data_IF_135155564817
#
_entry.id   IF_135155564817
#
_cell.length_a   1.000
_cell.length_b   1.000
_cell.length_c   1.000
_cell.angle_alpha   90.00
_cell.angle_beta   90.00
_cell.angle_gamma   90.00
#
_symmetry.space_group_name_H-M   'P 1'
#
loop_
_entity.id
_entity.type
_entity.pdbx_description
1 polymer ?
#
# COMPACT_ATOMS: atom_id res chain seq x y z
N UNK A 1 -75.22 2.91 30.74
CA UNK A 1 -75.75 2.41 32.43
C UNK A 1 -74.90 1.06 32.64
N UNK A 2 -73.74 1.19 33.36
CA UNK A 2 -73.57 1.52 34.92
C UNK A 2 -72.71 1.06 35.43
N UNK A 3 -71.87 2.19 35.46
CA UNK A 3 -70.92 2.05 37.26
C UNK A 3 -69.66 1.17 37.44
N UNK A 4 -68.45 1.27 37.60
CA UNK A 4 -67.63 1.61 38.55
C UNK A 4 -67.55 0.50 39.70
N UNK A 5 -66.54 -0.12 40.30
CA UNK A 5 -64.77 0.54 40.28
C UNK A 5 -64.22 -0.49 41.14
N UNK A 6 -63.15 -0.58 40.87
CA UNK A 6 -62.01 -0.99 41.92
C UNK A 6 -61.50 -2.33 42.47
N UNK A 7 -60.46 -2.64 42.28
CA UNK A 7 -59.56 -2.83 43.42
C UNK A 7 -57.78 -2.84 42.66
N UNK A 8 -57.11 -1.64 43.08
CA UNK A 8 -55.55 -1.43 43.27
C UNK A 8 -55.27 -3.40 44.52
N UNK A 9 -54.42 -2.94 43.93
CA UNK A 9 -52.88 -3.95 44.32
C UNK A 9 -51.78 -3.18 43.94
N UNK A 10 -50.71 -2.64 45.16
CA UNK A 10 -49.87 -2.03 45.45
C UNK A 10 -48.63 -3.61 45.53
N UNK A 11 -47.35 -2.83 44.69
CA UNK A 11 -46.41 -3.54 45.35
C UNK A 11 -45.36 -4.72 44.83
N UNK A 12 -44.02 -5.24 44.67
CA UNK A 12 -43.03 -3.65 44.56
C UNK A 12 -41.91 -4.03 43.73
N UNK A 13 -41.46 -2.78 43.86
CA UNK A 13 -40.24 -2.53 43.16
C UNK A 13 -38.64 -3.23 42.48
N UNK A 14 -38.19 -3.40 41.53
CA UNK A 14 -37.81 -3.95 40.91
C UNK A 14 -36.53 -3.01 40.36
N UNK A 15 -35.59 -2.40 41.04
CA UNK A 15 -33.87 -2.00 40.06
C UNK A 15 -33.97 -2.91 39.12
N UNK A 16 -34.11 -2.56 37.45
CA UNK A 16 -33.92 -2.97 36.27
C UNK A 16 -32.41 -2.46 36.05
N UNK A 17 -31.08 -3.25 36.93
CA UNK A 17 -29.97 -2.54 36.29
C UNK A 17 -29.64 -2.64 34.92
N UNK A 18 -29.14 -1.47 34.41
CA UNK A 18 -28.55 -1.23 33.29
C UNK A 18 -27.47 -1.97 33.12
N UNK A 19 -27.70 -2.66 31.59
CA UNK A 19 -26.32 -3.14 31.14
C UNK A 19 -26.65 -2.17 29.76
N UNK A 20 -25.67 -1.30 29.35
CA UNK A 20 -25.46 -0.74 28.46
C UNK A 20 -24.01 -1.70 27.95
N UNK A 21 -24.26 -2.74 27.46
CA UNK A 21 -22.56 -3.26 26.73
C UNK A 21 -22.51 -2.13 25.77
N UNK A 22 -21.55 -1.38 26.17
CA UNK A 22 -20.40 -0.74 25.68
C UNK A 22 -19.44 -1.78 25.19
N UNK A 23 -19.79 -2.02 24.11
CA UNK A 23 -18.40 -3.23 24.02
C UNK A 23 -17.22 -1.70 22.92
N UNK A 24 -16.07 -1.73 24.11
CA UNK A 24 -15.19 -1.09 23.82
C UNK A 24 -14.72 -2.18 22.71
N UNK A 25 -15.11 -1.48 21.27
CA UNK A 25 -14.09 -2.06 20.63
C UNK A 25 -12.80 -1.73 20.09
N UNK A 26 -11.89 -2.39 21.29
CA UNK A 26 -10.34 -1.78 21.11
C UNK A 26 -10.25 -2.09 19.25
N UNK A 27 -9.79 -1.19 18.65
CA UNK A 27 -9.29 -1.22 17.60
C UNK A 27 -8.73 -2.67 17.65
N UNK A 28 -8.30 -3.36 16.73
CA UNK A 28 -7.90 -4.88 16.82
C UNK A 28 -6.48 -3.98 15.73
N UNK A 29 -5.56 -3.71 16.81
CA UNK A 29 -3.88 -3.70 16.45
C UNK A 29 -3.62 -5.40 15.97
N UNK A 30 -3.83 -5.50 14.90
CA UNK A 30 -3.13 -6.99 14.40
C UNK A 30 -1.69 -6.37 14.67
N UNK A 31 -1.49 -7.26 15.63
CA UNK A 31 0.40 -7.61 16.33
C UNK A 31 0.78 -7.87 14.92
N UNK A 32 1.72 -6.91 14.12
CA UNK A 32 2.54 -6.94 13.27
C UNK A 32 3.26 -8.15 13.64
N UNK A 33 2.78 -9.58 13.66
CA UNK A 33 3.64 -10.49 13.97
C UNK A 33 4.77 -10.64 13.24
N UNK A 34 6.07 -9.92 13.99
CA UNK A 34 7.34 -9.95 13.42
C UNK A 34 7.94 -11.35 12.92
N UNK A 35 7.74 -12.25 12.23
CA UNK A 35 8.25 -13.23 11.57
C UNK A 35 9.40 -12.97 11.24
N UNK A 36 10.55 -13.70 11.64
CA UNK A 36 12.28 -13.92 11.53
C UNK A 36 12.51 -13.63 10.26
N UNK A 37 11.21 -13.95 9.08
CA UNK A 37 11.53 -13.69 8.03
C UNK A 37 11.31 -12.30 7.44
N UNK A 38 10.49 -11.43 8.48
CA UNK A 38 10.04 -10.16 8.49
C UNK A 38 11.40 -9.19 7.51
N UNK A 39 12.82 -9.67 7.42
CA UNK A 39 14.29 -8.97 6.80
C UNK A 39 14.55 -9.21 5.40
N UNK A 40 13.46 -10.15 5.10
CA UNK A 40 13.19 -10.91 3.90
C UNK A 40 12.97 -9.43 3.00
N UNK A 41 13.99 -8.86 1.64
CA UNK A 41 14.22 -7.62 0.53
C UNK A 41 12.96 -7.87 0.01
N UNK A 42 12.01 -7.23 0.29
CA UNK A 42 10.77 -7.01 -0.84
C UNK A 42 11.17 -5.71 -1.85
N UNK A 43 10.60 -6.21 -3.48
CA UNK A 43 10.75 -5.47 -4.61
C UNK A 43 9.62 -5.05 -5.36
N UNK A 44 9.55 -3.98 -4.63
CA UNK A 44 8.45 -2.91 -4.82
C UNK A 44 8.58 -2.11 -6.46
N UNK A 45 6.87 -1.87 -6.60
CA UNK A 45 6.88 -1.39 -8.17
C UNK A 45 5.92 -0.41 -8.24
N UNK A 46 6.13 0.99 -8.76
CA UNK A 46 5.11 1.89 -9.37
C UNK A 46 4.86 2.21 -10.55
N UNK A 47 3.86 3.29 -10.71
CA UNK A 47 3.58 4.11 -11.92
C UNK A 47 2.22 4.07 -12.19
N UNK A 48 1.83 5.03 -13.36
CA UNK A 48 0.49 5.00 -14.29
C UNK A 48 0.04 6.13 -13.51
N UNK A 49 0.32 6.92 -12.83
CA UNK A 49 -0.07 8.57 -12.41
C UNK A 49 0.96 9.15 -11.78
N UNK A 50 0.41 10.41 -11.66
CA UNK A 50 1.09 11.61 -11.20
C UNK A 50 1.99 12.22 -12.10
N UNK A 51 2.55 11.61 -13.46
CA UNK A 51 3.69 11.65 -14.58
C UNK A 51 4.53 10.65 -14.18
N UNK A 52 4.16 9.94 -13.51
CA UNK A 52 5.45 8.63 -13.11
C UNK A 52 4.67 7.47 -13.91
N UNK A 53 5.85 7.05 -15.00
CA UNK A 53 5.45 6.32 -15.56
C UNK A 53 5.95 4.98 -14.93
N UNK A 54 6.87 4.93 -14.18
CA UNK A 54 7.52 3.47 -13.51
C UNK A 54 8.29 3.75 -12.08
N UNK A 55 7.91 3.29 -11.28
CA UNK A 55 8.98 3.56 -10.37
C UNK A 55 9.43 2.00 -9.21
N UNK A 56 10.48 1.86 -9.17
CA UNK A 56 11.20 0.61 -8.11
C UNK A 56 12.07 1.34 -6.97
N UNK A 57 11.63 0.35 -6.28
CA UNK A 57 12.46 0.33 -4.72
C UNK A 57 12.52 -1.14 -4.26
N UNK A 58 13.50 -1.19 -2.69
CA UNK A 58 13.31 -2.60 -2.26
C UNK A 58 12.89 -1.75 -0.77
N UNK A 59 12.19 -2.44 0.04
CA UNK A 59 11.70 -2.58 1.25
C UNK A 59 11.61 -3.44 2.28
N UNK A 60 11.73 -3.69 3.68
CA UNK A 60 11.06 -5.03 4.77
C UNK A 60 9.49 -5.18 4.04
N UNK A 61 9.51 -6.00 5.27
CA UNK A 61 7.74 -6.46 5.37
C UNK A 61 7.21 -5.20 6.01
N UNK A 62 7.90 -4.07 7.23
CA UNK A 62 7.61 -3.33 7.70
C UNK A 62 7.24 -1.96 7.13
N UNK A 63 7.60 -2.19 5.69
CA UNK A 63 7.97 -1.04 4.58
C UNK A 63 8.40 -0.19 5.10
N UNK A 64 10.01 -0.97 5.53
CA UNK A 64 10.95 0.56 5.61
C UNK A 64 11.74 0.13 4.90
N UNK A 65 12.36 1.14 3.91
CA UNK A 65 13.49 1.25 2.96
C UNK A 65 14.76 0.55 2.90
N UNK A 66 15.04 -0.28 2.38
CA UNK A 66 16.27 -0.97 2.17
C UNK A 66 17.25 -0.54 0.84
N UNK A 67 16.84 0.26 0.46
CA UNK A 67 17.29 1.42 -0.53
C UNK A 67 16.61 1.48 -2.14
N UNK A 68 17.09 2.04 -2.78
CA UNK A 68 16.66 2.19 -4.25
C UNK A 68 17.29 1.21 -5.09
N UNK A 69 16.03 0.76 -6.11
CA UNK A 69 16.35 0.12 -7.10
C UNK A 69 17.05 1.12 -8.10
N UNK A 70 18.09 0.45 -9.47
CA UNK A 70 18.72 1.04 -9.93
C UNK A 70 17.85 1.47 -11.38
N UNK A 71 17.57 1.80 -11.91
CA UNK A 71 16.95 1.49 -13.58
C UNK A 71 17.79 2.65 -14.77
N UNK A 72 18.10 1.81 -15.71
CA UNK A 72 18.64 2.10 -17.03
C UNK A 72 17.81 2.01 -17.97
N UNK A 73 18.39 3.40 -18.71
CA UNK A 73 17.43 3.53 -20.13
C UNK A 73 17.76 2.60 -21.13
N UNK A 74 17.61 1.64 -21.41
CA UNK A 74 18.15 0.41 -22.99
C UNK A 74 18.08 1.23 -23.89
N UNK A 75 17.24 1.48 -24.47
CA UNK A 75 16.53 2.16 -25.55
C UNK A 75 15.08 2.96 -25.84
N UNK A 76 14.90 3.71 -26.21
CA UNK A 76 13.51 4.65 -26.73
C UNK A 76 13.44 4.87 -28.04
N UNK A 77 12.12 4.83 -28.29
CA UNK A 77 11.60 5.31 -29.94
C UNK A 77 11.62 6.63 -29.89
N UNK A 78 11.57 6.90 -31.14
CA UNK A 78 11.99 8.56 -31.29
C UNK A 78 11.55 9.26 -30.81
N UNK A 79 12.01 10.07 -30.00
CA UNK A 79 10.76 10.97 -29.90
C UNK A 79 10.60 11.33 -28.19
N UNK A 80 10.63 9.82 -27.42
CA UNK A 80 10.60 9.67 -26.36
C UNK A 80 11.34 10.22 -25.63
N UNK A 81 11.45 10.58 -24.29
CA UNK A 81 12.47 11.05 -23.39
C UNK A 81 12.47 10.94 -22.08
N UNK A 82 13.18 10.03 -21.48
CA UNK A 82 12.99 9.50 -20.33
C UNK A 82 13.79 10.29 -18.84
N UNK A 83 13.58 10.41 -17.59
CA UNK A 83 14.53 10.89 -16.67
C UNK A 83 14.31 10.18 -15.91
N UNK A 84 15.31 9.74 -15.31
CA UNK A 84 15.44 8.38 -14.08
C UNK A 84 15.96 9.15 -12.85
N UNK A 85 15.23 9.24 -11.86
CA UNK A 85 15.57 9.95 -10.56
C UNK A 85 15.22 9.34 -9.70
N UNK A 86 16.33 9.34 -8.06
CA UNK A 86 15.94 9.04 -6.70
C UNK A 86 14.43 9.84 -6.60
N UNK A 87 13.50 9.55 -5.89
CA UNK A 87 11.84 9.74 -5.79
C UNK A 87 11.29 9.16 -4.34
N UNK A 88 10.29 9.10 -4.38
CA UNK A 88 8.84 8.61 -3.84
C UNK A 88 8.18 8.13 -4.24
N UNK A 89 7.44 7.02 -4.27
CA UNK A 89 6.37 6.68 -5.44
C UNK A 89 5.05 5.61 -4.54
N UNK A 90 4.08 5.96 -5.02
CA UNK A 90 2.54 5.03 -4.20
C UNK A 90 3.19 3.59 -4.62
N UNK A 91 3.13 2.41 -3.92
CA UNK A 91 3.16 1.25 -4.56
C UNK A 91 2.42 0.57 -4.86
N UNK A 92 2.05 -0.31 -6.05
CA UNK A 92 0.94 -0.34 -7.11
C UNK A 92 1.30 -1.79 -7.37
N UNK A 93 1.98 -2.48 -7.18
CA UNK A 93 2.71 -4.39 -7.39
C UNK A 93 4.47 -4.13 -6.47
N UNK A 94 4.34 -5.37 -7.31
CA UNK A 94 5.63 -6.15 -6.53
C UNK A 94 6.13 -6.75 -7.44
N UNK A 95 7.77 -6.86 -7.72
CA UNK A 95 8.27 -8.18 -8.49
C UNK A 95 8.91 -9.43 -7.98
N UNK A 96 9.13 -9.14 -6.23
CA UNK A 96 9.16 -9.92 -5.77
C UNK A 96 8.81 -9.67 -4.00
N UNK A 97 8.65 -10.92 -3.36
CA UNK A 97 7.95 -10.69 -2.01
C UNK A 97 6.22 -10.26 -1.77
N UNK A 98 6.04 -9.81 -0.58
CA UNK A 98 4.70 -9.62 0.08
C UNK A 98 4.23 -8.35 -0.45
N UNK A 99 2.63 -8.25 -1.05
CA UNK A 99 2.53 -7.08 -0.86
C UNK A 99 1.58 -6.02 -0.09
N UNK A 100 2.36 -6.20 1.16
CA UNK A 100 2.01 -5.43 2.21
C UNK A 100 2.24 -4.18 2.75
N UNK A 101 3.03 -3.51 1.52
CA UNK A 101 3.03 -2.04 1.39
C UNK A 101 2.47 -1.62 0.20
N UNK A 102 1.30 -2.12 -0.59
CA UNK A 102 0.52 -1.75 -1.49
C UNK A 102 -0.38 -0.45 -0.85
N UNK A 103 -0.16 0.57 -1.77
CA UNK A 103 -1.05 2.23 -1.32
C UNK A 103 -0.11 2.84 -1.01
N UNK A 104 1.08 2.18 -0.17
CA UNK A 104 2.15 3.24 0.75
C UNK A 104 3.12 3.76 -0.12
N UNK A 105 3.70 5.07 0.54
CA UNK A 105 5.17 5.62 -0.13
C UNK A 105 5.91 5.30 -0.15
N UNK A 106 6.61 4.84 -0.89
CA UNK A 106 8.37 4.53 -0.70
C UNK A 106 9.09 5.33 -1.22
N UNK A 107 10.52 5.40 -0.77
CA UNK A 107 11.66 5.92 -1.65
C UNK A 107 11.86 4.90 -2.32
N UNK A 108 12.66 5.22 -3.91
CA UNK A 108 13.10 4.61 -4.73
C UNK A 108 13.54 5.12 -6.40
N UNK A 109 13.90 4.68 -7.00
CA UNK A 109 14.24 5.54 -8.13
C UNK A 109 12.92 5.42 -9.61
N UNK A 110 12.17 6.57 -9.71
CA UNK A 110 11.21 7.09 -10.13
C UNK A 110 11.90 7.44 -11.70
N UNK A 111 10.92 6.65 -12.47
CA UNK A 111 11.12 6.93 -14.02
C UNK A 111 9.88 7.73 -14.59
N UNK A 112 10.39 9.18 -14.78
CA UNK A 112 9.17 9.99 -16.01
C UNK A 112 9.66 10.35 -17.21
N UNK A 113 8.92 10.92 -18.16
CA UNK A 113 8.88 11.14 -19.06
C UNK A 113 8.05 11.87 -20.16
N UNK A 114 8.42 12.00 -21.34
CA UNK A 114 7.27 12.81 -22.15
C UNK A 114 7.78 11.97 -23.80
N UNK A 115 7.28 12.08 -24.72
CA UNK A 115 6.68 11.97 -25.71
C UNK A 115 5.90 10.77 -26.21
N UNK A 116 6.04 10.24 -27.07
CA UNK A 116 4.94 8.97 -27.71
C UNK A 116 5.59 7.55 -28.33
N UNK A 117 5.50 6.89 -27.41
CA UNK A 117 5.75 5.44 -28.43
C UNK A 117 6.39 4.37 -27.19
N UNK A 118 7.47 3.37 -27.19
CA UNK A 118 8.08 2.65 -26.28
C UNK A 118 8.95 2.86 -26.14
N UNK A 119 9.23 3.03 -24.52
CA UNK A 119 10.81 2.28 -24.27
C UNK A 119 11.29 1.61 -23.71
N UNK A 120 12.52 0.99 -23.70
CA UNK A 120 12.94 -0.57 -22.74
C UNK A 120 13.64 0.31 -21.82
N UNK A 121 13.57 -0.18 -20.47
CA UNK A 121 13.90 0.16 -19.36
C UNK A 121 14.91 -1.10 -18.95
N UNK A 122 16.34 -0.93 -18.08
CA UNK A 122 16.58 -2.58 -17.48
C UNK A 122 16.17 -2.13 -15.82
N UNK A 123 16.05 -3.10 -15.12
CA UNK A 123 15.73 -2.85 -13.51
C UNK A 123 16.60 -3.73 -12.60
N UNK A 124 17.11 -3.02 -11.51
CA UNK A 124 18.37 -3.50 -10.85
C UNK A 124 18.01 -3.62 -9.64
N UNK A 125 17.89 -4.65 -8.95
CA UNK A 125 18.13 -4.83 -7.47
C UNK A 125 19.16 -5.22 -6.25
N UNK A 126 20.36 -3.90 -6.11
CA UNK A 126 21.57 -4.43 -5.57
C UNK A 126 21.50 -4.89 -4.74
N UNK A 127 20.62 -5.30 -3.48
CA UNK A 127 20.67 -6.60 -2.50
C UNK A 127 21.25 -7.63 -2.74
N UNK A 128 20.43 -7.92 -3.97
CA UNK A 128 20.79 -9.62 -4.37
C UNK A 128 21.02 -9.78 -5.65
N UNK A 129 21.44 -8.47 -6.75
CA UNK A 129 22.05 -8.80 -7.77
C UNK A 129 20.85 -8.85 -8.91
N UNK A 130 19.84 -9.05 -8.55
CA UNK A 130 18.97 -9.29 -9.61
C UNK A 130 18.84 -8.16 -10.93
N UNK A 131 18.30 -8.53 -12.15
CA UNK A 131 17.53 -7.41 -12.73
C UNK A 131 16.38 -8.13 -14.06
N UNK A 132 16.16 -7.57 -14.30
CA UNK A 132 14.81 -7.86 -15.58
C UNK A 132 15.18 -7.03 -16.80
N UNK A 133 14.61 -6.89 -17.48
CA UNK A 133 14.28 -5.88 -18.67
C UNK A 133 12.41 -5.27 -18.65
N UNK A 134 11.77 -4.29 -18.98
CA UNK A 134 10.66 -3.95 -18.69
C UNK A 134 10.56 -2.73 -19.42
N UNK A 135 9.28 -2.86 -20.72
CA UNK A 135 8.76 -2.35 -21.58
C UNK A 135 7.88 -1.31 -21.14
N UNK A 136 8.10 -0.10 -20.88
CA UNK A 136 7.25 1.44 -20.77
C UNK A 136 6.52 1.44 -22.15
N UNK A 137 5.12 2.07 -22.41
CA UNK A 137 4.38 2.63 -22.97
C UNK A 137 4.53 4.07 -22.71
N UNK A 138 4.54 5.20 -23.29
CA UNK A 138 4.49 6.71 -23.58
C UNK A 138 3.53 7.00 -23.95
N UNK A 139 2.47 7.52 -23.44
CA UNK A 139 1.22 8.21 -23.80
C UNK A 139 1.62 9.40 -23.92
N UNK A 140 0.72 10.61 -24.54
CA UNK A 140 0.98 12.01 -24.72
C UNK A 140 -0.15 12.82 -22.78
#
# INVERSE_FOLDING_TARGET
MTRQAMRAKAAPAGLGVALLMAAAATPAWAERDNDPDAYVVNFFTGGGKDGVLFAAGTANQQCISQGPARIEVVSTSPGVRLSVQPGTFVVTGTDYGYLVCLGQRLPGAVVTGSGSGEAHIRVYYPPVGQWYDHTLTVGR
#
